data_IF_625457674861
#
_entry.id   IF_625457674861
#
_cell.length_a   1.000
_cell.length_b   1.000
_cell.length_c   1.000
_cell.angle_alpha   90.00
_cell.angle_beta   90.00
_cell.angle_gamma   90.00
#
_symmetry.space_group_name_H-M   'P 1'
#
loop_
_entity.id
_entity.type
_entity.pdbx_description
1 polymer ?
#
# COMPACT_ATOMS: atom_id res chain seq x y z
N UNK A 1 17.22 -4.82 38.38
CA UNK A 1 15.82 -5.48 38.49
C UNK A 1 16.32 -7.50 38.12
N UNK A 2 15.54 -7.69 38.38
CA UNK A 2 15.06 -9.16 38.22
C UNK A 2 14.71 -9.03 37.02
N UNK A 3 15.60 -10.32 35.54
CA UNK A 3 14.90 -10.38 34.36
C UNK A 3 13.33 -10.72 34.15
N UNK A 4 12.87 -11.36 34.72
CA UNK A 4 11.24 -11.50 35.14
C UNK A 4 10.58 -10.42 35.17
N UNK A 5 11.23 -9.28 35.62
CA UNK A 5 10.10 -8.12 36.41
C UNK A 5 10.19 -7.09 34.78
N UNK A 6 11.17 -7.12 34.09
CA UNK A 6 11.78 -6.01 32.97
C UNK A 6 11.14 -7.18 31.91
N UNK A 7 10.53 -8.54 31.91
CA UNK A 7 10.47 -8.98 30.39
C UNK A 7 8.48 -8.84 30.41
N UNK A 8 7.93 -8.75 32.02
CA UNK A 8 6.90 -8.61 31.93
C UNK A 8 6.46 -7.00 31.48
N UNK A 9 7.13 -6.05 32.12
CA UNK A 9 6.98 -4.53 32.10
C UNK A 9 7.33 -4.41 30.64
N UNK A 10 7.97 -4.88 29.46
CA UNK A 10 8.59 -4.98 28.23
C UNK A 10 6.96 -5.23 27.42
N UNK A 11 6.60 -6.67 28.08
CA UNK A 11 5.21 -6.92 27.58
C UNK A 11 3.89 -6.35 27.69
N UNK A 12 3.93 -5.57 28.86
CA UNK A 12 2.79 -4.70 29.22
C UNK A 12 2.75 -3.13 27.84
N UNK A 13 4.31 -2.74 27.90
CA UNK A 13 4.21 -2.07 26.91
C UNK A 13 3.64 -2.20 25.67
N UNK A 14 4.36 -3.33 24.94
CA UNK A 14 3.75 -3.51 23.66
C UNK A 14 2.40 -4.10 23.18
N UNK A 15 1.73 -4.51 24.54
CA UNK A 15 0.20 -4.97 24.80
C UNK A 15 -0.30 -3.40 24.75
N UNK A 16 -0.30 -2.52 25.22
CA UNK A 16 -0.27 -1.39 25.46
C UNK A 16 -0.46 -0.55 23.98
N UNK A 17 0.84 -0.87 22.73
CA UNK A 17 0.62 0.00 22.11
C UNK A 17 0.20 -0.58 20.78
N UNK A 18 -0.31 -1.91 21.08
CA UNK A 18 -1.01 -3.17 20.04
C UNK A 18 -2.32 -2.36 20.36
N UNK A 19 -2.70 -2.05 21.32
CA UNK A 19 -4.27 -1.72 21.66
C UNK A 19 -4.20 -0.07 20.81
N UNK A 20 -3.16 0.78 21.30
CA UNK A 20 -3.38 2.10 20.66
C UNK A 20 -3.48 2.31 18.99
N UNK A 21 -2.62 1.41 18.29
CA UNK A 21 -2.65 0.80 17.11
C UNK A 21 -4.18 0.67 16.83
N UNK A 22 -4.31 -0.40 17.03
CA UNK A 22 -5.98 -1.47 16.80
C UNK A 22 -7.10 0.06 17.14
N UNK A 23 -7.11 0.72 17.87
CA UNK A 23 -8.15 2.48 18.38
C UNK A 23 -7.49 3.10 16.91
N UNK A 24 -6.60 3.63 16.88
CA UNK A 24 -6.07 4.66 15.83
C UNK A 24 -6.87 3.77 14.20
N UNK A 25 -6.29 2.68 13.81
CA UNK A 25 -6.80 2.09 12.90
C UNK A 25 -7.95 1.90 12.65
N UNK A 26 -8.93 1.67 13.69
CA UNK A 26 -10.68 1.68 13.74
C UNK A 26 -10.86 2.95 13.73
N UNK A 27 -10.27 4.52 13.99
CA UNK A 27 -10.96 5.18 13.89
C UNK A 27 -10.42 5.25 12.33
N UNK A 28 -9.21 5.33 11.87
CA UNK A 28 -8.94 5.57 10.50
C UNK A 28 -9.86 5.31 9.27
N UNK A 29 -10.57 3.83 9.99
CA UNK A 29 -11.16 2.68 9.33
C UNK A 29 -12.73 4.03 9.28
N UNK A 30 -13.00 4.04 10.49
CA UNK A 30 -14.63 4.97 10.19
C UNK A 30 -14.65 5.79 9.86
N UNK A 31 -13.19 6.91 9.80
CA UNK A 31 -13.99 8.43 9.26
C UNK A 31 -13.54 7.53 7.56
N UNK A 32 -12.69 6.69 6.95
CA UNK A 32 -13.04 6.51 5.46
C UNK A 32 -14.60 5.88 5.20
N UNK A 33 -15.23 5.22 6.17
CA UNK A 33 -16.45 4.96 5.97
C UNK A 33 -17.74 5.34 6.26
N UNK A 34 -17.21 6.51 7.05
CA UNK A 34 -17.99 7.41 7.41
C UNK A 34 -17.92 8.93 5.98
N UNK A 35 -17.16 8.93 5.65
CA UNK A 35 -16.77 9.43 4.37
C UNK A 35 -17.70 9.03 2.74
N UNK A 36 -17.41 7.99 2.82
CA UNK A 36 -18.12 6.99 1.52
C UNK A 36 -19.93 7.06 1.79
N UNK A 37 -20.29 7.22 3.31
CA UNK A 37 -21.71 6.79 3.78
C UNK A 37 -21.90 8.45 3.40
N UNK A 38 -21.64 9.30 3.37
CA UNK A 38 -21.65 10.70 3.49
C UNK A 38 -22.09 10.93 2.04
N UNK A 39 -21.11 10.42 1.08
CA UNK A 39 -20.73 10.44 -0.15
C UNK A 39 -22.30 9.67 -0.99
N UNK A 40 -22.51 8.43 -0.66
CA UNK A 40 -23.69 7.30 -1.13
C UNK A 40 -25.14 8.48 -0.69
N UNK A 41 -24.77 9.02 0.61
CA UNK A 41 -26.46 9.77 1.18
C UNK A 41 -26.18 10.75 0.13
N UNK A 42 -24.92 11.85 -0.15
CA UNK A 42 -25.39 12.77 -1.02
C UNK A 42 -25.94 12.89 -2.76
N UNK A 43 -25.50 11.06 -3.32
CA UNK A 43 -25.49 10.77 -4.38
C UNK A 43 -27.17 10.48 -4.48
N UNK A 44 -27.79 10.04 -3.21
CA UNK A 44 -29.09 9.31 -3.20
C UNK A 44 -29.91 10.88 -3.25
N UNK A 45 -29.68 11.90 -2.67
CA UNK A 45 -30.18 12.97 -2.46
C UNK A 45 -30.15 13.80 -3.96
N UNK A 46 -28.71 13.73 -4.42
CA UNK A 46 -29.36 14.28 -6.14
C UNK A 46 -30.16 13.17 -6.63
N UNK A 47 -30.09 12.15 -6.63
CA UNK A 47 -31.00 11.68 -7.45
C UNK A 47 -32.66 11.55 -7.02
N UNK A 48 -33.27 11.50 -6.15
CA UNK A 48 -33.78 12.43 -5.84
C UNK A 48 -34.36 13.17 -5.94
N UNK A 49 -33.58 14.19 -6.10
CA UNK A 49 -33.61 15.57 -6.70
C UNK A 49 -34.05 15.32 -8.23
N UNK A 50 -33.45 14.96 -8.96
CA UNK A 50 -33.29 14.46 -10.53
C UNK A 50 -34.52 13.64 -10.88
N UNK A 51 -35.32 12.80 -9.91
CA UNK A 51 -36.27 12.05 -10.32
C UNK A 51 -37.35 12.28 -9.53
N UNK A 52 -37.55 13.26 -9.03
CA UNK A 52 -38.64 13.67 -7.85
C UNK A 52 -39.48 12.27 -7.23
N UNK A 53 -38.49 11.14 -6.75
CA UNK A 53 -39.21 9.85 -6.49
C UNK A 53 -37.85 9.52 -5.71
N UNK A 54 -38.38 8.78 -4.68
CA UNK A 54 -37.13 8.52 -3.37
C UNK A 54 -36.80 7.04 -4.35
N UNK A 55 -35.24 7.17 -4.82
CA UNK A 55 -34.48 5.61 -4.59
C UNK A 55 -34.75 4.62 -4.12
N UNK A 56 -35.21 3.42 -5.35
CA UNK A 56 -35.44 1.92 -4.93
C UNK A 56 -34.27 1.86 -3.99
N UNK A 57 -34.39 0.90 -2.81
CA UNK A 57 -33.36 -0.15 -2.14
C UNK A 57 -33.05 0.22 -0.55
N UNK A 58 -32.59 -0.63 0.28
CA UNK A 58 -32.21 0.26 1.28
C UNK A 58 -31.68 1.26 1.38
N UNK A 59 -31.45 2.33 2.44
CA UNK A 59 -30.67 3.06 2.57
C UNK A 59 -29.26 2.81 3.24
N UNK A 60 -28.09 3.16 3.08
CA UNK A 60 -26.68 2.63 3.06
C UNK A 60 -27.19 3.06 4.85
N UNK A 61 -26.42 1.74 5.99
CA UNK A 61 -26.25 1.70 7.15
C UNK A 61 -25.22 2.76 7.80
N UNK A 62 -25.26 3.36 8.50
CA UNK A 62 -24.05 4.07 9.22
C UNK A 62 -22.82 2.98 9.77
N UNK A 63 -21.55 3.74 9.69
CA UNK A 63 -20.31 2.76 10.03
C UNK A 63 -20.55 2.78 11.84
N UNK A 64 -20.12 1.51 12.16
CA UNK A 64 -19.71 1.22 13.31
C UNK A 64 -18.45 2.34 14.35
N UNK A 65 -18.67 2.73 15.08
CA UNK A 65 -17.20 3.61 15.89
C UNK A 65 -17.03 2.34 16.74
N UNK A 66 -15.02 2.63 16.68
CA UNK A 66 -14.71 1.97 17.50
C UNK A 66 -13.99 0.42 16.76
N UNK A 67 -13.03 -0.25 17.76
CA UNK A 67 -12.17 -1.19 17.34
C UNK A 67 -13.35 -2.76 17.57
N UNK A 68 -13.16 -3.45 16.15
CA UNK A 68 -13.97 -4.85 16.05
C UNK A 68 -13.30 -5.69 17.11
N UNK A 69 -13.75 -6.96 17.03
CA UNK A 69 -13.44 -8.54 18.14
C UNK A 69 -12.34 -8.55 17.02
N UNK A 70 -12.47 -8.89 15.68
CA UNK A 70 -11.12 -9.34 15.05
C UNK A 70 -10.20 -8.36 14.29
N UNK A 71 -10.53 -7.29 14.87
CA UNK A 71 -9.11 -6.38 14.66
C UNK A 71 -7.81 -6.89 15.34
N UNK A 72 -6.65 -7.56 14.84
CA UNK A 72 -5.64 -7.66 15.18
C UNK A 72 -4.47 -7.06 14.98
N UNK A 73 -3.36 -7.11 15.38
CA UNK A 73 -2.38 -6.35 14.78
C UNK A 73 -1.43 -7.57 15.51
N UNK A 74 -0.29 -7.90 14.31
CA UNK A 74 1.18 -8.71 14.40
C UNK A 74 2.47 -7.84 15.35
N UNK A 75 2.42 -8.35 16.29
CA UNK A 75 3.52 -7.91 17.34
C UNK A 75 4.90 -7.61 17.01
N UNK A 76 5.15 -8.54 16.06
CA UNK A 76 6.66 -8.57 15.77
C UNK A 76 7.00 -7.62 14.25
N UNK A 77 5.35 -7.45 13.28
CA UNK A 77 5.95 -6.66 12.53
C UNK A 77 4.08 -5.87 12.49
N UNK A 78 3.64 -4.73 12.89
CA UNK A 78 2.84 -3.85 13.04
C UNK A 78 2.16 -3.80 11.77
N UNK A 79 2.89 -3.56 10.76
CA UNK A 79 2.52 -3.02 9.27
C UNK A 79 2.04 -4.39 7.88
N UNK A 80 2.63 -5.37 8.83
CA UNK A 80 1.99 -6.80 8.08
C UNK A 80 0.38 -6.85 8.21
N UNK A 81 -0.20 -7.16 7.55
CA UNK A 81 -1.63 -8.26 7.51
C UNK A 81 -2.29 -9.40 7.01
N UNK A 82 -3.31 -9.82 7.88
CA UNK A 82 -3.35 -11.07 7.25
C UNK A 82 -4.57 -10.95 5.89
N UNK A 83 -3.63 -11.76 4.82
CA UNK A 83 -4.48 -11.15 3.35
C UNK A 83 -4.47 -12.81 3.02
N UNK A 84 -5.41 -12.76 1.93
CA UNK A 84 -5.98 -14.26 1.23
C UNK A 84 -4.64 -14.45 0.27
N UNK A 85 -3.84 -15.12 0.27
CA UNK A 85 -3.02 -15.85 -0.97
C UNK A 85 -3.55 -16.38 -2.12
N UNK A 86 -3.10 -16.59 -2.86
CA UNK A 86 -3.43 -17.67 -4.50
C UNK A 86 -3.55 -18.88 -4.27
N UNK A 87 -3.04 -19.65 -2.82
CA UNK A 87 -3.21 -20.83 -2.81
C UNK A 87 -4.68 -20.90 -1.72
N UNK A 88 -5.12 -20.32 -1.44
CA UNK A 88 -6.69 -19.63 -0.61
C UNK A 88 -6.13 -19.62 1.08
N UNK A 89 -4.94 -20.08 1.37
CA UNK A 89 -4.29 -19.56 2.58
C UNK A 89 -4.11 -18.00 3.06
N UNK A 90 -4.44 -17.93 4.40
CA UNK A 90 -4.45 -16.56 4.69
C UNK A 90 -2.78 -16.70 5.63
N UNK A 91 -2.05 -15.61 5.07
CA UNK A 91 -0.61 -15.36 5.18
C UNK A 91 -0.55 -13.82 5.63
N UNK A 92 0.25 -14.04 6.90
CA UNK A 92 0.76 -12.51 7.01
C UNK A 92 1.92 -11.84 6.47
N UNK A 93 1.16 -10.99 5.75
CA UNK A 93 1.92 -10.46 4.13
C UNK A 93 1.63 -9.14 4.02
N UNK A 94 2.23 -8.37 3.18
CA UNK A 94 1.71 -7.01 2.15
C UNK A 94 1.60 -7.66 0.66
N UNK A 95 0.61 -6.01 0.08
CA UNK A 95 0.15 -6.43 -1.20
C UNK A 95 1.37 -5.16 -1.49
N UNK A 96 2.44 -5.91 -2.36
CA UNK A 96 2.93 -5.23 -3.42
C UNK A 96 3.28 -4.81 -4.83
N UNK A 97 2.95 -3.20 -4.94
CA UNK A 97 2.55 -3.06 -6.70
C UNK A 97 3.34 -1.92 -7.15
N UNK A 98 3.94 -2.42 -8.49
CA UNK A 98 5.23 -1.41 -9.41
C UNK A 98 4.79 -2.04 -10.58
N UNK A 99 4.74 -0.49 -11.27
CA UNK A 99 5.01 -0.22 -12.66
C UNK A 99 5.69 0.09 -13.40
N UNK A 100 5.82 -0.50 -14.16
CA UNK A 100 6.82 -1.41 -15.33
C UNK A 100 6.89 -0.64 -16.34
N UNK A 101 7.51 0.29 -17.18
CA UNK A 101 7.72 0.72 -18.25
C UNK A 101 8.06 -0.88 -19.52
N UNK A 102 7.38 -0.51 -20.55
CA UNK A 102 7.20 -1.28 -21.85
C UNK A 102 8.90 -1.35 -22.67
N UNK A 103 9.51 -0.21 -22.90
CA UNK A 103 10.65 0.26 -23.33
C UNK A 103 11.89 -0.68 -23.19
N UNK A 104 12.28 0.04 -21.75
CA UNK A 104 13.46 -0.40 -21.04
C UNK A 104 13.14 -1.43 -19.88
N UNK A 105 11.93 -2.09 -19.82
CA UNK A 105 11.81 -2.76 -18.47
C UNK A 105 12.16 -2.04 -17.23
N UNK A 106 11.56 -1.26 -16.93
CA UNK A 106 12.19 -0.57 -15.39
C UNK A 106 11.05 -0.33 -14.97
N UNK A 107 11.34 -0.76 -13.12
CA UNK A 107 10.47 -0.22 -12.40
C UNK A 107 10.22 1.20 -12.20
N UNK A 108 9.11 1.94 -12.55
CA UNK A 108 9.32 3.67 -12.15
C UNK A 108 8.69 3.96 -11.27
N UNK A 109 7.41 3.04 -10.96
CA UNK A 109 6.79 3.09 -9.52
C UNK A 109 6.60 1.75 -8.80
N UNK A 110 7.06 2.25 -7.56
CA UNK A 110 6.37 1.00 -6.40
C UNK A 110 5.45 1.37 -5.14
N UNK A 111 4.87 0.84 -4.64
CA UNK A 111 4.34 0.78 -3.11
C UNK A 111 4.24 0.23 -2.54
N UNK A 112 3.59 -0.49 -1.33
CA UNK A 112 2.99 -1.06 -0.23
C UNK A 112 1.31 -0.71 0.01
N UNK A 113 0.64 -1.78 -0.19
CA UNK A 113 -0.48 -1.50 -0.11
C UNK A 113 -1.25 -2.50 1.07
N UNK A 114 -2.05 -1.98 1.99
CA UNK A 114 -2.91 -2.94 2.96
C UNK A 114 -4.19 -3.02 2.71
N UNK A 115 -4.55 -3.09 1.10
CA UNK A 115 -5.55 -3.89 0.68
C UNK A 115 -5.69 -5.29 0.01
N UNK A 116 -6.40 -6.15 0.17
CA UNK A 116 -6.24 -8.00 0.19
C UNK A 116 -6.40 -7.92 -0.99
N UNK A 117 -6.55 -7.28 -2.17
CA UNK A 117 -6.60 -6.89 -3.41
C UNK A 117 -6.38 -5.69 -4.76
N UNK A 118 -6.00 -6.08 -6.00
CA UNK A 118 -5.30 -5.07 -6.58
C UNK A 118 -6.25 -4.19 -7.28
N UNK A 119 -7.88 -4.23 -6.80
CA UNK A 119 -8.81 -3.74 -7.35
C UNK A 119 -8.83 -2.29 -7.70
N UNK A 120 -8.25 -2.00 -7.10
CA UNK A 120 -8.17 -0.35 -6.46
C UNK A 120 -6.84 0.31 -6.40
N UNK A 121 -5.70 -0.66 -6.93
CA UNK A 121 -4.65 -0.09 -7.26
C UNK A 121 -3.76 0.80 -8.55
N UNK A 122 -4.50 0.49 -9.74
CA UNK A 122 -3.95 1.33 -10.57
C UNK A 122 -4.48 2.81 -10.25
N UNK A 123 -5.13 3.44 -9.89
CA UNK A 123 -5.44 4.63 -9.65
C UNK A 123 -4.21 5.58 -9.15
N UNK A 124 -3.83 4.87 -7.71
CA UNK A 124 -2.85 5.31 -6.71
C UNK A 124 -1.49 5.67 -7.73
N UNK A 125 -1.09 4.09 -8.47
CA UNK A 125 0.03 3.96 -9.48
C UNK A 125 0.03 4.74 -10.33
N UNK A 126 -0.73 5.89 -10.82
CA UNK A 126 -1.13 6.24 -12.08
C UNK A 126 -0.70 7.56 -11.61
N UNK A 127 -1.37 8.11 -10.69
CA UNK A 127 -1.24 9.08 -9.22
C UNK A 127 -0.27 9.44 -9.24
N UNK A 128 0.62 8.47 -8.72
CA UNK A 128 2.29 8.34 -8.26
C UNK A 128 3.29 8.90 -9.30
N UNK A 129 3.40 7.89 -10.55
CA UNK A 129 3.91 8.19 -11.78
C UNK A 129 3.54 9.19 -12.18
N UNK A 130 2.31 9.97 -11.99
CA UNK A 130 1.87 11.56 -12.35
C UNK A 130 3.00 12.73 -11.61
N UNK A 131 3.67 12.56 -10.47
CA UNK A 131 4.11 13.17 -9.40
C UNK A 131 5.56 12.97 -9.56
N UNK A 132 6.32 11.96 -10.98
CA UNK A 132 7.49 11.60 -10.76
C UNK A 132 7.99 13.13 -11.61
N UNK A 133 9.54 13.20 -11.74
CA UNK A 133 9.91 14.11 -12.66
C UNK A 133 10.24 13.85 -14.12
N UNK A 134 9.76 14.90 -14.95
CA UNK A 134 9.97 14.29 -16.90
C UNK A 134 11.02 13.20 -17.01
N UNK A 135 12.58 13.20 -16.09
CA UNK A 135 13.52 12.40 -16.31
C UNK A 135 13.54 11.76 -15.07
N UNK A 136 14.04 10.77 -14.87
CA UNK A 136 14.70 9.94 -13.69
C UNK A 136 16.07 9.67 -13.93
N UNK A 137 16.76 10.24 -14.46
CA UNK A 137 18.13 10.42 -14.69
C UNK A 137 18.62 8.74 -16.16
N UNK A 138 19.87 8.70 -15.54
CA UNK A 138 20.20 7.75 -17.17
C UNK A 138 20.55 6.50 -15.69
N UNK A 139 20.99 5.05 -16.91
CA UNK A 139 20.57 3.84 -16.64
C UNK A 139 21.78 3.07 -16.38
N UNK A 140 23.26 4.28 -16.77
CA UNK A 140 24.29 3.18 -16.53
C UNK A 140 25.06 3.15 -14.70
N UNK A 141 24.23 3.98 -13.75
CA UNK A 141 24.62 3.13 -12.59
C UNK A 141 23.70 1.72 -12.09
N UNK A 142 22.52 1.86 -12.75
CA UNK A 142 22.22 0.59 -12.46
C UNK A 142 22.75 -0.68 -13.29
N UNK A 143 22.82 -0.57 -14.77
CA UNK A 143 24.01 -1.46 -15.48
C UNK A 143 25.29 -2.20 -14.86
N UNK A 144 25.82 -0.66 -14.34
CA UNK A 144 27.10 -1.09 -14.06
C UNK A 144 27.55 -1.71 -13.02
N UNK A 145 26.57 -1.55 -11.47
CA UNK A 145 26.24 -2.23 -10.44
C UNK A 145 26.31 -3.79 -11.40
N UNK A 146 25.32 -4.60 -11.81
CA UNK A 146 24.60 -5.37 -12.66
C UNK A 146 25.56 -5.96 -13.18
N UNK A 147 26.88 -4.97 -13.71
CA UNK A 147 27.95 -5.82 -14.46
C UNK A 147 29.21 -5.94 -13.73
N UNK A 148 29.50 -5.41 -12.71
CA UNK A 148 30.28 -5.09 -11.70
C UNK A 148 29.72 -6.77 -10.95
N UNK A 149 28.67 -6.89 -10.57
CA UNK A 149 28.30 -8.15 -10.19
C UNK A 149 28.61 -9.47 -10.70
N UNK A 150 28.41 -9.29 -12.16
CA UNK A 150 28.91 -10.34 -13.00
C UNK A 150 30.11 -10.44 -13.31
N UNK A 151 30.90 -9.81 -12.78
CA UNK A 151 32.27 -9.69 -12.66
C UNK A 151 33.27 -8.96 -14.27
N UNK A 152 32.50 -8.28 -14.64
CA UNK A 152 33.06 -7.15 -15.46
C UNK A 152 33.69 -6.15 -14.85
N UNK A 153 34.72 -6.11 -14.37
CA UNK A 153 35.52 -5.45 -13.55
C UNK A 153 35.99 -3.95 -14.73
N UNK A 154 36.34 -4.45 -15.87
CA UNK A 154 36.62 -3.49 -16.89
C UNK A 154 36.05 -3.04 -18.09
N UNK A 155 35.36 -2.46 -18.46
CA UNK A 155 35.10 -1.85 -20.29
C UNK A 155 36.29 -1.61 -21.16
N UNK A 156 36.06 -2.77 -22.15
CA UNK A 156 37.21 -3.10 -22.93
C UNK A 156 36.69 -1.56 -23.85
N UNK A 157 37.66 -0.41 -23.88
CA UNK A 157 37.41 1.19 -24.84
C UNK A 157 37.21 0.18 -25.78
N UNK A 158 37.47 -0.34 -26.78
CA UNK A 158 37.48 -1.22 -27.93
C UNK A 158 35.60 -0.40 -28.29
N UNK A 159 35.65 0.41 -29.03
CA UNK A 159 34.22 0.60 -29.49
C UNK A 159 33.39 1.60 -29.23
N UNK A 160 33.71 2.10 -28.03
CA UNK A 160 33.26 3.08 -27.37
C UNK A 160 32.68 4.74 -28.36
N UNK A 161 33.15 4.73 -29.62
CA UNK A 161 32.64 5.65 -30.79
C UNK A 161 31.56 5.02 -31.36
N UNK A 162 31.04 3.75 -30.92
CA UNK A 162 29.45 2.55 -31.51
C UNK A 162 28.53 2.86 -30.63
N UNK A 163 29.15 3.40 -29.15
CA UNK A 163 28.01 3.30 -27.90
C UNK A 163 27.93 4.66 -27.71
N UNK A 164 28.39 5.69 -28.36
CA UNK A 164 28.59 6.63 -27.97
C UNK A 164 27.20 7.39 -29.10
N UNK A 165 25.81 7.01 -27.82
CA UNK A 165 24.70 7.55 -28.81
C UNK A 165 24.40 9.29 -28.47
N UNK A 166 23.84 9.95 -29.70
CA UNK A 166 23.65 11.18 -29.90
C UNK A 166 22.41 11.53 -28.44
#
# INVERSE_FOLDING_TARGET
>A
MPEELTRRESRLEAIAEAKAQIEQRAAERFAREHEEYEAKLAERKAKEQRRGKKPGGRPPAPPEPGPKSKDQVNLTDSESRIMRCSGGAFEQTYNAQAAVTTDNMLIVENHITQQDNDKLQLPPAAQRIGMLPESLGTVEPVFGIIKAAMGFRQFLLRGVESVAVE
#
